data_IF_722945582594
#
_entry.id   IF_722945582594
#
_cell.length_a   1.000
_cell.length_b   1.000
_cell.length_c   1.000
_cell.angle_alpha   90.00
_cell.angle_beta   90.00
_cell.angle_gamma   90.00
#
_symmetry.space_group_name_H-M   'P 1'
#
loop_
_entity.id
_entity.type
_entity.pdbx_description
1 polymer ?
#
# COMPACT_ATOMS: atom_id res chain seq x y z
N UNK A 1 -43.17 -32.53 -66.89
CA UNK A 1 -44.16 -31.30 -66.52
C UNK A 1 -44.44 -32.21 -65.57
N UNK A 2 -43.77 -31.33 -64.53
CA UNK A 2 -44.04 -32.18 -62.98
C UNK A 2 -45.59 -31.98 -62.48
N UNK A 3 -46.15 -32.83 -61.63
CA UNK A 3 -47.20 -32.92 -61.44
C UNK A 3 -47.66 -31.96 -60.13
N UNK A 4 -48.86 -31.08 -59.99
CA UNK A 4 -48.75 -30.50 -58.79
C UNK A 4 -48.90 -30.58 -57.68
N UNK A 5 -48.79 -31.87 -56.96
CA UNK A 5 -48.33 -32.63 -56.04
C UNK A 5 -47.29 -32.95 -55.66
N UNK A 6 -46.28 -33.16 -56.80
CA UNK A 6 -44.76 -33.52 -56.92
C UNK A 6 -44.33 -32.24 -55.87
N UNK A 7 -44.92 -31.06 -56.66
CA UNK A 7 -44.37 -29.57 -56.12
C UNK A 7 -45.17 -29.24 -55.14
N UNK A 8 -45.92 -29.69 -54.07
CA UNK A 8 -46.84 -29.44 -53.05
C UNK A 8 -45.81 -30.19 -52.04
N UNK A 9 -45.53 -31.36 -52.16
CA UNK A 9 -44.53 -32.33 -51.31
C UNK A 9 -43.14 -31.74 -50.79
N UNK A 10 -42.77 -31.10 -52.25
CA UNK A 10 -41.28 -30.84 -52.06
C UNK A 10 -41.29 -29.69 -51.53
N UNK A 11 -42.27 -28.60 -51.58
CA UNK A 11 -42.68 -26.97 -50.51
C UNK A 11 -42.61 -27.87 -49.24
N UNK A 12 -43.81 -28.56 -48.79
CA UNK A 12 -43.70 -28.75 -47.64
C UNK A 12 -42.12 -29.78 -46.60
N UNK A 13 -41.43 -30.80 -47.33
CA UNK A 13 -40.19 -31.13 -47.14
C UNK A 13 -39.64 -30.21 -46.51
N UNK A 14 -39.35 -29.18 -47.53
CA UNK A 14 -38.49 -27.71 -47.14
C UNK A 14 -38.90 -26.62 -46.14
N UNK A 15 -40.75 -26.57 -46.00
CA UNK A 15 -40.87 -25.77 -44.83
C UNK A 15 -40.55 -26.71 -43.17
N UNK A 16 -40.64 -28.46 -43.12
CA UNK A 16 -40.21 -29.20 -42.29
C UNK A 16 -38.67 -28.55 -41.93
N UNK A 17 -37.84 -28.84 -42.62
CA UNK A 17 -36.48 -28.38 -42.72
C UNK A 17 -36.37 -27.46 -41.89
N UNK A 18 -37.01 -25.83 -42.22
CA UNK A 18 -36.63 -24.84 -42.09
C UNK A 18 -37.30 -24.83 -40.64
N UNK A 19 -38.10 -25.34 -39.93
CA UNK A 19 -38.90 -25.32 -38.67
C UNK A 19 -37.95 -26.44 -37.76
N UNK A 20 -37.05 -27.23 -38.22
CA UNK A 20 -36.43 -28.23 -37.17
C UNK A 20 -35.05 -27.08 -37.31
N UNK A 21 -34.42 -26.70 -38.00
CA UNK A 21 -33.53 -25.47 -38.09
C UNK A 21 -33.73 -24.60 -37.13
N UNK A 22 -34.68 -24.17 -36.79
CA UNK A 22 -35.65 -22.86 -36.20
C UNK A 22 -35.22 -23.13 -35.27
N UNK A 23 -35.65 -24.61 -34.12
CA UNK A 23 -36.04 -25.01 -33.38
C UNK A 23 -34.72 -25.32 -33.07
N UNK A 24 -33.70 -25.78 -33.02
CA UNK A 24 -32.39 -25.88 -32.87
C UNK A 24 -31.45 -24.78 -33.06
N UNK A 25 -31.24 -23.76 -33.87
CA UNK A 25 -31.08 -22.29 -33.12
C UNK A 25 -31.82 -21.40 -31.95
N UNK A 26 -33.15 -21.85 -31.62
CA UNK A 26 -33.61 -21.20 -30.49
C UNK A 26 -33.15 -21.97 -29.34
N UNK A 27 -33.01 -23.40 -29.63
CA UNK A 27 -32.02 -24.11 -28.35
C UNK A 27 -30.92 -23.57 -28.15
N UNK A 28 -30.15 -23.82 -28.76
CA UNK A 28 -28.67 -23.45 -28.99
C UNK A 28 -28.69 -21.78 -28.58
N UNK A 29 -29.69 -20.91 -28.91
CA UNK A 29 -29.39 -19.87 -28.18
C UNK A 29 -29.67 -19.41 -26.75
N UNK A 30 -30.84 -20.58 -26.25
CA UNK A 30 -31.13 -20.43 -25.15
C UNK A 30 -30.45 -20.96 -23.98
N UNK A 31 -29.32 -22.00 -24.59
CA UNK A 31 -28.11 -22.50 -23.89
C UNK A 31 -27.54 -21.47 -24.02
N UNK A 32 -26.64 -21.01 -25.05
CA UNK A 32 -25.88 -19.81 -24.97
C UNK A 32 -26.34 -18.33 -24.32
N UNK A 33 -27.20 -18.29 -23.57
CA UNK A 33 -28.00 -17.08 -22.74
C UNK A 33 -27.58 -17.58 -21.66
N UNK A 34 -28.33 -18.99 -21.32
CA UNK A 34 -28.09 -19.40 -20.43
C UNK A 34 -26.55 -19.91 -19.22
N UNK A 35 -25.77 -19.83 -20.32
CA UNK A 35 -24.30 -19.51 -19.88
C UNK A 35 -23.84 -18.13 -19.63
N UNK A 36 -23.90 -17.71 -20.58
CA UNK A 36 -23.56 -15.74 -20.35
C UNK A 36 -24.35 -15.58 -19.50
N UNK A 37 -26.00 -16.05 -18.80
CA UNK A 37 -26.36 -15.62 -17.60
C UNK A 37 -25.29 -15.80 -16.37
N UNK A 38 -25.37 -17.42 -16.31
CA UNK A 38 -24.19 -17.63 -15.28
C UNK A 38 -22.65 -17.38 -15.52
N UNK A 39 -22.14 -16.84 -16.00
CA UNK A 39 -21.14 -15.99 -16.39
C UNK A 39 -20.96 -14.66 -15.92
N UNK A 40 -21.87 -14.19 -16.21
CA UNK A 40 -22.56 -12.51 -15.32
C UNK A 40 -22.48 -12.62 -14.31
N UNK A 41 -23.33 -13.57 -13.41
CA UNK A 41 -23.37 -13.79 -11.86
C UNK A 41 -21.97 -14.06 -11.88
N UNK A 42 -20.91 -14.79 -11.99
CA UNK A 42 -19.71 -15.57 -11.68
C UNK A 42 -18.79 -14.28 -11.86
N UNK A 43 -18.77 -13.29 -12.31
CA UNK A 43 -17.97 -11.96 -12.75
C UNK A 43 -18.49 -11.03 -11.88
N UNK A 44 -20.04 -10.85 -11.73
CA UNK A 44 -20.21 -9.69 -10.27
C UNK A 44 -20.09 -10.57 -8.97
N UNK A 45 -20.20 -11.71 -8.34
CA UNK A 45 -19.46 -12.16 -7.50
C UNK A 45 -18.07 -12.54 -7.05
N UNK A 46 -17.36 -12.02 -8.03
CA UNK A 46 -15.39 -12.19 -7.97
C UNK A 46 -15.79 -9.97 -7.88
N UNK A 47 -16.85 -9.67 -8.46
CA UNK A 47 -15.85 -7.85 -8.24
C UNK A 47 -16.26 -7.55 -7.62
N UNK A 48 -18.00 -7.79 -6.65
CA UNK A 48 -18.20 -7.59 -5.27
C UNK A 48 -16.87 -8.22 -4.32
N UNK A 49 -16.55 -9.02 -3.81
CA UNK A 49 -15.43 -9.91 -3.18
C UNK A 49 -14.44 -9.02 -3.08
N UNK A 50 -14.07 -8.52 -3.81
CA UNK A 50 -12.27 -7.86 -4.44
C UNK A 50 -13.05 -6.39 -3.58
N UNK A 51 -14.43 -5.44 -3.99
CA UNK A 51 -14.95 -4.50 -3.64
C UNK A 51 -14.92 -4.29 -2.21
N UNK A 52 -15.30 -5.59 -1.55
CA UNK A 52 -15.93 -6.08 0.26
C UNK A 52 -14.14 -5.76 1.01
N UNK A 53 -13.31 -6.62 0.22
CA UNK A 53 -12.28 -6.57 1.09
C UNK A 53 -11.54 -5.30 0.59
N UNK A 54 -11.61 -4.97 -0.58
CA UNK A 54 -10.71 -2.83 -1.23
C UNK A 54 -11.58 -1.86 0.19
N UNK A 55 -12.51 -2.33 0.63
CA UNK A 55 -13.29 -1.08 1.52
C UNK A 55 -12.98 -1.42 2.92
N UNK A 56 -12.95 -2.97 3.32
CA UNK A 56 -12.58 -3.67 4.53
C UNK A 56 -11.41 -3.09 5.08
N UNK A 57 -10.34 -2.95 4.00
CA UNK A 57 -9.00 -2.94 3.95
C UNK A 57 -8.67 -0.82 4.05
N UNK A 58 -9.34 -0.14 3.36
CA UNK A 58 -9.14 1.39 3.35
C UNK A 58 -9.94 1.84 4.66
N UNK A 59 -10.84 0.90 4.94
CA UNK A 59 -11.47 1.06 6.82
C UNK A 59 -10.32 1.01 7.93
N UNK A 60 -10.22 0.13 8.05
CA UNK A 60 -8.58 -0.40 9.05
C UNK A 60 -7.26 0.60 9.06
N UNK A 61 -7.27 1.42 7.69
CA UNK A 61 -6.12 2.04 7.17
C UNK A 61 -6.82 3.82 7.90
N UNK A 62 -8.07 3.81 7.77
CA UNK A 62 -8.18 5.37 8.30
C UNK A 62 -8.41 5.07 9.71
N UNK A 63 -8.97 4.04 10.39
CA UNK A 63 -9.64 3.83 11.83
C UNK A 63 -7.64 3.63 12.32
N UNK A 64 -6.90 3.34 11.70
CA UNK A 64 -5.35 3.04 12.23
C UNK A 64 -5.00 5.15 11.86
N UNK A 65 -5.33 5.18 11.34
CA UNK A 65 -4.68 7.29 10.94
C UNK A 65 -5.68 7.87 11.84
N UNK A 66 -6.58 7.67 12.25
CA UNK A 66 -7.72 8.26 12.99
C UNK A 66 -7.51 8.14 15.07
N UNK A 67 -7.04 6.42 15.02
CA UNK A 67 -6.05 6.38 16.46
C UNK A 67 -4.50 6.98 16.35
N UNK A 68 -3.88 7.06 15.28
CA UNK A 68 -2.43 7.72 15.66
C UNK A 68 -2.78 9.06 15.69
N UNK A 69 -3.63 10.03 14.79
CA UNK A 69 -4.01 11.20 15.20
C UNK A 69 -4.40 11.74 16.32
N UNK A 70 -5.43 10.83 17.11
CA UNK A 70 -6.04 11.21 18.07
C UNK A 70 -4.63 10.95 19.44
N UNK A 71 -3.60 10.18 19.35
CA UNK A 71 -3.07 9.89 20.25
C UNK A 71 -1.66 11.05 20.12
N UNK A 72 -1.40 11.39 19.25
CA UNK A 72 -0.23 12.05 18.93
C UNK A 72 -0.71 13.73 18.65
N UNK A 73 -1.83 14.11 18.49
CA UNK A 73 -2.24 15.54 17.74
C UNK A 73 -2.11 16.70 18.85
N UNK A 74 -1.61 16.49 20.35
CA UNK A 74 -1.14 17.30 20.90
C UNK A 74 0.54 17.45 21.09
N UNK A 75 0.99 16.71 20.32
CA UNK A 75 2.54 16.41 20.61
C UNK A 75 3.29 16.91 18.71
N UNK A 76 2.41 16.16 17.83
CA UNK A 76 2.51 16.80 16.90
C UNK A 76 3.62 17.91 16.80
N UNK A 77 2.86 19.01 17.26
CA UNK A 77 3.36 20.11 16.37
C UNK A 77 4.57 21.17 17.51
N UNK A 78 4.80 19.74 18.92
CA UNK A 78 5.97 19.93 19.89
C UNK A 78 7.19 19.74 19.01
N UNK A 79 6.89 18.46 18.08
CA UNK A 79 8.04 17.40 17.54
C UNK A 79 8.49 18.35 16.16
N UNK A 80 7.57 18.96 15.95
CA UNK A 80 7.62 19.60 14.23
C UNK A 80 7.26 18.75 13.49
N UNK A 81 6.58 17.35 13.80
CA UNK A 81 6.05 16.78 13.03
C UNK A 81 4.34 16.37 12.35
N UNK A 82 4.33 15.51 11.74
CA UNK A 82 2.93 15.60 10.98
C UNK A 82 2.50 14.08 10.50
N UNK A 83 1.03 13.57 10.41
CA UNK A 83 0.89 12.48 9.87
C UNK A 83 -0.27 12.50 9.08
N UNK A 84 0.16 11.43 8.17
CA UNK A 84 -0.64 11.71 6.62
C UNK A 84 -1.60 10.45 6.39
N UNK A 85 -2.72 10.50 6.05
CA UNK A 85 -3.25 9.28 5.88
C UNK A 85 -3.17 8.18 4.96
N UNK A 86 -1.73 8.09 4.21
CA UNK A 86 -0.83 6.91 4.14
C UNK A 86 -0.73 5.91 5.20
N UNK A 87 -1.06 6.59 6.44
CA UNK A 87 -0.03 6.21 7.66
C UNK A 87 1.31 6.46 8.16
N UNK A 88 2.32 7.71 7.20
CA UNK A 88 3.50 8.04 7.11
C UNK A 88 3.21 8.73 8.25
N UNK A 89 4.04 8.39 9.65
CA UNK A 89 4.43 9.42 10.70
C UNK A 89 5.49 10.20 10.69
N UNK A 90 5.71 11.57 9.85
CA UNK A 90 6.92 12.49 9.46
C UNK A 90 7.44 13.45 10.12
N UNK A 91 8.74 13.65 10.22
CA UNK A 91 9.33 14.45 11.43
C UNK A 91 10.18 15.09 10.50
N UNK A 92 9.78 16.69 10.76
CA UNK A 92 10.17 17.73 9.31
C UNK A 92 11.54 18.15 9.71
N UNK A 93 11.62 18.77 11.15
CA UNK A 93 13.12 19.28 11.76
C UNK A 93 14.08 18.91 12.10
N UNK A 94 14.59 18.37 10.86
CA UNK A 94 16.33 17.45 10.78
C UNK A 94 17.15 18.01 11.49
N UNK A 95 17.24 19.20 11.91
CA UNK A 95 18.07 19.60 12.49
C UNK A 95 17.91 19.10 14.45
N UNK A 96 16.30 19.18 14.36
CA UNK A 96 16.87 18.63 15.61
C UNK A 96 16.71 16.86 15.63
N UNK A 97 16.70 16.38 14.68
CA UNK A 97 17.19 15.02 14.92
C UNK A 97 18.53 14.02 14.59
N UNK A 98 19.61 15.16 13.81
CA UNK A 98 20.97 14.58 13.14
C UNK A 98 21.98 16.16 13.56
N UNK A 99 23.09 15.87 13.37
CA UNK A 99 23.87 17.04 13.33
C UNK A 99 23.86 17.20 11.87
N UNK A 100 24.55 18.37 11.10
CA UNK A 100 24.85 18.43 10.02
C UNK A 100 26.16 17.51 9.13
N UNK A 101 25.58 16.63 8.50
CA UNK A 101 26.48 15.58 8.04
C UNK A 101 26.73 14.25 8.96
N UNK A 102 25.60 14.50 9.98
CA UNK A 102 26.02 13.53 11.10
C UNK A 102 24.83 12.36 11.04
N UNK A 103 24.84 11.49 11.53
CA UNK A 103 24.38 10.02 11.64
C UNK A 103 24.04 9.65 13.27
N UNK A 104 24.97 10.27 13.76
CA UNK A 104 23.95 10.25 15.44
C UNK A 104 22.95 11.13 15.69
N UNK A 105 22.43 9.94 16.74
CA UNK A 105 20.90 11.33 16.97
C UNK A 105 21.63 11.99 18.00
N UNK A 106 20.56 13.06 17.78
CA UNK A 106 20.76 14.05 18.95
C UNK A 106 19.90 14.19 20.41
N UNK A 107 19.99 14.33 21.44
CA UNK A 107 19.66 14.19 22.52
C UNK A 107 18.08 14.76 21.93
N UNK A 108 17.59 15.93 21.75
CA UNK A 108 16.34 16.25 21.89
C UNK A 108 15.58 14.73 21.04
N UNK A 109 15.94 14.63 19.56
CA UNK A 109 15.54 13.24 19.30
C UNK A 109 15.59 12.32 19.56
N UNK A 110 16.29 11.49 20.73
CA UNK A 110 16.33 10.15 21.89
C UNK A 110 15.15 10.32 21.87
N UNK A 111 14.87 11.72 22.81
CA UNK A 111 13.50 12.29 23.85
C UNK A 111 12.46 12.49 23.17
N UNK A 112 12.35 12.53 21.83
CA UNK A 112 11.18 12.33 20.92
C UNK A 112 10.45 10.83 20.80
N UNK A 113 11.41 10.33 20.66
CA UNK A 113 11.42 8.66 20.15
C UNK A 113 11.42 7.63 21.06
N UNK A 114 12.05 8.20 21.95
CA UNK A 114 11.27 7.71 23.47
C UNK A 114 10.08 7.53 23.85
N UNK A 115 9.41 8.72 23.85
CA UNK A 115 7.95 9.16 23.44
C UNK A 115 7.18 8.36 23.07
N UNK A 116 7.60 9.36 21.62
CA UNK A 116 6.29 8.43 20.58
C UNK A 116 6.51 6.81 20.11
N UNK A 117 7.90 6.29 20.01
CA UNK A 117 7.95 5.36 19.60
C UNK A 117 7.53 3.79 20.21
N UNK A 118 7.18 3.76 22.16
CA UNK A 118 6.39 3.05 22.46
C UNK A 118 4.88 2.77 22.03
N UNK A 119 4.31 4.26 22.46
CA UNK A 119 3.25 4.49 21.81
C UNK A 119 2.74 4.33 20.98
N UNK A 120 2.99 4.30 19.81
CA UNK A 120 3.30 4.01 18.32
C UNK A 120 3.31 2.36 18.59
N UNK A 121 4.04 1.61 18.79
CA UNK A 121 4.42 0.46 18.79
C UNK A 121 2.67 -0.03 19.03
N UNK A 122 2.42 0.71 20.54
CA UNK A 122 1.50 -0.01 20.94
C UNK A 122 0.06 -0.31 20.38
N UNK A 123 -0.17 1.13 19.73
CA UNK A 123 -1.62 1.08 18.84
C UNK A 123 -0.99 -0.04 17.46
N UNK A 124 0.08 -0.38 17.40
CA UNK A 124 0.09 -0.48 15.33
C UNK A 124 -0.02 -2.00 15.81
N UNK A 125 0.89 -2.50 17.04
CA UNK A 125 0.69 -4.07 17.34
C UNK A 125 -0.45 -4.88 18.06
N UNK A 126 -1.79 -3.26 18.53
CA UNK A 126 -3.24 -3.94 18.72
C UNK A 126 -3.53 -4.84 18.28
N UNK A 127 -4.96 -5.60 18.73
CA UNK A 127 -5.28 -6.70 18.14
C UNK A 127 -5.88 -6.69 16.95
N UNK A 128 -6.59 -5.44 16.72
CA UNK A 128 -7.53 -4.90 15.43
C UNK A 128 -6.27 -4.80 14.53
N UNK A 129 -4.95 -4.14 14.79
CA UNK A 129 -4.27 -4.18 13.66
C UNK A 129 -2.92 -4.60 13.27
N UNK A 130 -2.77 -5.72 13.92
CA UNK A 130 -1.29 -6.67 14.53
C UNK A 130 -1.20 -7.32 13.27
N UNK A 131 -1.98 -8.59 12.24
CA UNK A 131 -2.45 -8.97 11.69
C UNK A 131 -2.36 -8.47 10.30
N UNK A 132 -2.50 -7.09 10.34
CA UNK A 132 -2.50 -6.85 8.82
C UNK A 132 -1.92 -6.09 8.59
N UNK A 133 -0.63 -5.68 9.10
CA UNK A 133 0.62 -5.37 9.13
C UNK A 133 2.24 -5.88 8.82
N UNK A 134 1.97 -5.76 7.01
CA UNK A 134 3.00 -6.15 6.61
C UNK A 134 4.48 -5.56 6.70
N UNK A 135 4.86 -4.65 6.79
CA UNK A 135 6.05 -4.03 7.26
C UNK A 135 5.93 -2.42 8.00
N UNK A 136 7.04 -2.03 8.49
CA UNK A 136 6.68 -0.92 9.91
C UNK A 136 8.51 -0.48 9.06
N UNK A 137 8.13 0.27 8.26
CA UNK A 137 9.81 1.32 7.73
C UNK A 137 10.26 2.49 8.66
N UNK A 138 11.36 2.34 8.79
CA UNK A 138 12.46 4.03 9.16
C UNK A 138 12.55 4.45 7.82
N UNK A 139 12.16 5.53 6.90
CA UNK A 139 13.13 5.79 5.93
C UNK A 139 13.17 7.23 6.08
N UNK A 140 15.04 7.21 6.07
CA UNK A 140 15.28 8.86 5.91
C UNK A 140 16.13 9.11 4.61
N UNK A 141 15.71 10.25 4.39
CA UNK A 141 15.64 11.05 3.08
C UNK A 141 16.41 12.19 3.31
N UNK A 142 17.00 12.92 2.00
CA UNK A 142 18.03 13.68 2.22
C UNK A 142 17.73 14.89 0.95
N UNK A 143 17.98 16.04 0.99
CA UNK A 143 17.97 16.97 -0.28
C UNK A 143 19.00 16.55 -1.15
N UNK A 144 19.40 16.93 -2.30
CA UNK A 144 19.79 16.30 -3.47
C UNK A 144 21.17 16.86 -3.53
N UNK A 145 21.28 18.20 -2.89
CA UNK A 145 23.04 18.51 -2.57
C UNK A 145 23.92 18.22 -1.75
N UNK A 146 25.09 17.88 -1.87
CA UNK A 146 26.17 17.32 -1.18
C UNK A 146 27.31 17.96 -1.59
N UNK A 147 27.83 18.64 -0.23
CA UNK A 147 28.66 19.91 -0.65
C UNK A 147 30.36 19.08 -0.77
N UNK A 148 31.21 19.42 -1.69
CA UNK A 148 32.33 18.52 -2.27
C UNK A 148 31.81 17.47 -3.42
N UNK A 149 30.76 17.17 -3.80
CA UNK A 149 30.93 16.52 -4.68
C UNK A 149 30.90 16.60 -5.49
N UNK A 150 31.62 16.10 -7.29
CA UNK A 150 31.51 16.46 -8.19
C UNK A 150 30.67 16.75 -9.32
N UNK A 151 29.79 15.52 -9.37
CA UNK A 151 28.48 15.03 -9.92
C UNK A 151 27.11 15.00 -9.05
N UNK A 152 26.34 15.09 -9.40
CA UNK A 152 24.84 14.31 -9.01
C UNK A 152 24.64 12.98 -8.44
N UNK A 153 25.48 12.38 -9.15
CA UNK A 153 25.64 10.62 -8.88
C UNK A 153 26.47 10.45 -7.69
N UNK A 154 27.29 10.93 -7.61
CA UNK A 154 28.36 11.40 -6.33
C UNK A 154 27.22 11.96 -5.29
N UNK A 155 26.65 13.01 -5.17
CA UNK A 155 26.53 13.49 -4.09
C UNK A 155 25.07 12.61 -4.43
N UNK A 156 24.44 11.90 -5.10
CA UNK A 156 23.32 10.74 -4.42
C UNK A 156 23.97 9.32 -3.90
N UNK A 157 25.15 9.22 -4.17
CA UNK A 157 25.64 7.55 -3.34
C UNK A 157 25.86 8.12 -1.90
N UNK A 158 26.97 9.80 -1.92
CA UNK A 158 27.45 10.28 -0.58
C UNK A 158 25.80 10.09 0.61
N UNK A 159 24.61 10.69 -0.25
CA UNK A 159 23.32 10.81 0.25
C UNK A 159 22.76 9.53 0.91
N UNK A 160 23.11 8.76 0.02
CA UNK A 160 22.80 7.32 0.36
C UNK A 160 23.44 6.61 1.30
N UNK A 161 24.49 6.95 1.66
CA UNK A 161 25.12 6.57 2.76
C UNK A 161 25.00 7.36 3.88
N UNK A 162 24.68 8.72 3.43
CA UNK A 162 24.18 9.54 5.09
C UNK A 162 22.56 8.80 5.64
N UNK A 163 21.67 8.55 4.80
CA UNK A 163 20.40 8.26 5.06
C UNK A 163 20.46 7.34 5.56
N UNK A 164 21.39 6.37 5.01
CA UNK A 164 21.55 4.42 5.69
C UNK A 164 22.00 4.71 6.86
N UNK A 165 22.73 5.27 7.29
CA UNK A 165 23.17 5.67 8.50
C UNK A 165 22.61 5.96 9.55
N UNK A 166 21.76 7.34 9.13
CA UNK A 166 20.95 7.73 10.17
C UNK A 166 19.71 7.03 10.21
N UNK A 167 18.78 6.29 9.25
CA UNK A 167 17.94 5.57 9.86
C UNK A 167 18.45 4.17 10.41
N UNK A 168 19.83 3.66 10.43
CA UNK A 168 20.25 2.83 11.01
C UNK A 168 20.44 2.73 12.47
N UNK A 169 20.88 3.90 13.13
CA UNK A 169 21.16 4.55 14.31
C UNK A 169 19.57 4.86 14.89
N UNK A 170 18.18 5.13 14.37
CA UNK A 170 17.21 5.28 14.50
C UNK A 170 16.74 3.89 15.31
N UNK A 171 16.93 2.98 14.35
CA UNK A 171 16.34 1.83 14.51
C UNK A 171 17.24 0.86 15.91
N UNK A 172 18.38 1.16 15.97
CA UNK A 172 18.98 0.65 17.32
C UNK A 172 18.52 1.42 17.97
N UNK A 173 18.51 2.86 18.29
CA UNK A 173 17.81 3.64 19.55
C UNK A 173 16.86 2.86 19.56
N UNK A 174 15.27 2.65 18.57
CA UNK A 174 14.43 2.39 19.07
C UNK A 174 14.11 1.01 19.64
N UNK A 175 15.09 0.22 19.13
CA UNK A 175 14.73 -1.50 19.26
C UNK A 175 15.64 -1.53 20.88
N UNK A 176 16.54 -0.66 21.34
CA UNK A 176 16.93 -0.87 22.92
C UNK A 176 16.29 -0.30 23.79
N UNK A 177 14.84 0.85 23.63
CA UNK A 177 14.13 1.23 24.26
C UNK A 177 13.35 -0.28 25.34
N UNK A 178 13.76 0.09 26.49
CA UNK A 178 13.16 -1.18 27.71
C UNK A 178 11.79 -1.14 27.36
N UNK A 179 10.97 0.02 27.36
CA UNK A 179 9.41 0.30 26.99
C UNK A 179 8.55 -0.39 25.99
N UNK A 180 9.65 -1.46 24.95
CA UNK A 180 8.93 -2.37 23.99
C UNK A 180 9.98 -3.62 23.42
N UNK A 181 10.43 -3.63 25.23
CA UNK A 181 10.87 -5.27 25.11
C UNK A 181 10.06 -6.56 24.91
N UNK A 182 8.65 -6.00 25.27
CA UNK A 182 7.91 -7.20 25.18
C UNK A 182 7.31 -7.54 23.60
N UNK A 183 7.51 -6.49 22.89
CA UNK A 183 7.21 -6.43 21.29
C UNK A 183 8.30 -6.16 20.50
N UNK A 184 9.74 -6.58 21.01
CA UNK A 184 10.78 -7.25 20.28
C UNK A 184 10.87 -8.14 18.93
N UNK A 185 10.81 -9.58 19.35
CA UNK A 185 10.10 -10.30 18.36
C UNK A 185 9.16 -10.19 17.19
N UNK A 186 8.51 -8.96 17.77
CA UNK A 186 7.07 -8.64 16.16
C UNK A 186 8.14 -7.81 15.81
N UNK A 187 9.11 -6.94 16.14
CA UNK A 187 9.61 -5.84 15.88
C UNK A 187 10.78 -5.71 14.50
N UNK A 188 11.83 -7.15 15.35
CA UNK A 188 12.51 -7.82 14.74
C UNK A 188 11.84 -8.35 12.91
N UNK A 189 10.92 -9.02 13.28
CA UNK A 189 9.84 -9.72 11.72
C UNK A 189 9.42 -8.22 11.19
N UNK A 190 8.90 -7.25 11.59
CA UNK A 190 8.57 -6.12 11.26
C UNK A 190 8.96 -5.06 10.44
N UNK A 191 9.63 -4.53 11.35
CA UNK A 191 10.17 -3.04 11.37
C UNK A 191 11.88 -3.10 10.92
N UNK A 192 11.44 -2.06 9.39
CA UNK A 192 12.94 -1.97 8.81
C UNK A 192 13.39 -0.72 8.51
N UNK A 193 14.83 -0.69 8.53
CA UNK A 193 15.28 0.84 8.40
C UNK A 193 16.30 0.99 6.50
N UNK A 194 15.78 2.05 5.96
CA UNK A 194 15.71 2.56 4.86
C UNK A 194 16.43 3.40 4.59
N UNK A 195 17.34 3.91 3.98
CA UNK A 195 17.70 5.01 3.45
C UNK A 195 17.57 5.67 2.15
N UNK A 196 17.08 6.24 1.62
CA UNK A 196 16.75 6.61 0.26
C UNK A 196 17.60 7.78 -0.30
N UNK A 197 18.22 8.17 -0.14
CA UNK A 197 19.33 9.19 -0.46
C UNK A 197 18.41 10.72 -0.87
N UNK A 198 18.17 11.06 -2.05
CA UNK A 198 17.39 12.24 -2.67
C UNK A 198 16.70 11.49 -3.37
N UNK A 199 16.08 10.03 -3.31
CA UNK A 199 14.79 10.00 -4.46
C UNK A 199 13.81 10.45 -4.39
N UNK A 200 13.12 11.10 -3.16
CA UNK A 200 12.12 11.59 -2.87
C UNK A 200 12.13 12.65 -2.42
N UNK A 201 12.60 13.93 -3.43
CA UNK A 201 12.60 15.57 -2.67
C UNK A 201 11.12 16.15 -2.58
N UNK A 202 11.43 16.88 -2.11
CA UNK A 202 10.23 17.51 -1.29
C UNK A 202 10.11 18.93 -2.17
N UNK A 203 9.18 19.54 -3.30
CA UNK A 203 9.18 20.39 -4.47
C UNK A 203 8.43 21.69 -3.39
N UNK A 204 8.60 22.67 -3.95
CA UNK A 204 8.00 23.87 -3.76
C UNK A 204 7.64 24.57 -4.70
N UNK A 205 6.58 24.55 -5.86
CA UNK A 205 6.67 25.13 -7.15
C UNK A 205 8.04 24.10 -8.03
N UNK A 206 8.86 24.79 -8.62
CA UNK A 206 9.65 23.84 -9.61
C UNK A 206 10.75 23.84 -8.55
N UNK A 207 11.30 24.59 -7.73
CA UNK A 207 12.51 24.77 -6.73
C UNK A 207 12.47 23.50 -5.60
N UNK A 208 13.79 22.68 -5.59
CA UNK A 208 13.53 21.75 -4.68
C UNK A 208 13.49 22.48 -2.58
N UNK A 209 12.76 21.88 -1.60
CA UNK A 209 12.48 22.56 -0.66
C UNK A 209 13.85 21.36 0.33
N UNK A 210 14.89 22.04 0.16
CA UNK A 210 15.87 21.00 0.72
C UNK A 210 15.82 21.15 2.75
N UNK A 211 15.34 22.19 3.23
CA UNK A 211 14.86 21.72 4.49
C UNK A 211 13.56 20.27 4.53
N UNK A 212 12.60 20.30 3.95
CA UNK A 212 11.75 19.66 4.33
C UNK A 212 12.07 18.03 3.43
N UNK A 213 12.84 18.04 2.81
CA UNK A 213 13.46 17.04 1.40
C UNK A 213 14.24 15.97 2.49
N UNK A 214 14.88 16.98 3.49
CA UNK A 214 15.40 16.13 4.45
C UNK A 214 14.74 15.83 5.90
N UNK A 215 14.77 15.01 6.20
CA UNK A 215 13.66 14.10 7.01
C UNK A 215 13.60 12.53 7.32
N UNK A 216 13.02 12.40 8.98
CA UNK A 216 12.64 11.16 8.85
C UNK A 216 11.11 10.52 8.71
N UNK A 217 11.37 9.81 8.29
CA UNK A 217 9.68 8.99 8.20
C UNK A 217 9.46 7.35 8.43
N UNK A 218 8.30 7.30 9.46
CA UNK A 218 7.97 5.80 10.21
C UNK A 218 6.25 5.80 9.30
N UNK A 219 6.72 4.82 8.28
CA UNK A 219 5.92 4.09 7.92
C UNK A 219 5.13 3.20 7.78
N UNK A 220 3.98 2.78 7.86
CA UNK A 220 3.17 1.43 8.13
C UNK A 220 2.97 1.41 6.77
N UNK A 221 2.72 0.12 6.06
CA UNK A 221 2.26 -0.67 5.35
C UNK A 221 1.54 -1.62 5.81
N UNK A 222 0.24 -1.94 5.39
CA UNK A 222 -0.62 -3.18 5.43
C UNK A 222 -0.66 -3.89 4.60
N UNK A 223 -0.84 -5.61 4.31
CA UNK A 223 -0.43 -6.36 3.77
C UNK A 223 -2.56 -6.37 2.68
N UNK A 224 -2.54 -5.12 2.00
CA UNK A 224 -4.21 -5.02 1.32
C UNK A 224 -3.77 -5.64 0.19
N UNK A 225 -2.67 -5.61 -0.50
CA UNK A 225 -2.58 -6.32 -1.97
C UNK A 225 -2.33 -7.46 -1.83
N UNK A 226 -1.87 -8.10 -0.67
CA UNK A 226 -1.24 -9.75 -0.52
C UNK A 226 -2.80 -10.60 -0.12
N UNK A 227 -3.64 -9.87 0.55
CA UNK A 227 -4.68 -10.47 1.01
C UNK A 227 -6.04 -10.40 -0.86
N UNK A 228 -6.22 -9.22 -1.16
CA UNK A 228 -6.43 -9.39 -1.99
C UNK A 228 -5.95 -10.17 -3.40
N UNK A 229 -4.91 -10.14 -3.52
CA UNK A 229 -4.16 -11.34 -4.66
C UNK A 229 -4.57 -13.09 -3.99
N UNK A 230 -4.67 -13.00 -2.57
CA UNK A 230 -5.17 -14.81 -2.07
C UNK A 230 -6.41 -14.73 -2.62
N UNK A 231 -7.71 -13.91 -2.29
CA UNK A 231 -8.66 -13.93 -2.86
C UNK A 231 -9.19 -14.12 -4.01
N UNK A 232 -8.35 -13.22 -4.64
CA UNK A 232 -8.23 -13.41 -6.50
C UNK A 232 -7.76 -14.96 -6.84
N UNK A 233 -7.03 -15.30 -6.39
CA UNK A 233 -6.42 -16.69 -6.68
C UNK A 233 -7.10 -18.40 -5.89
N UNK A 234 -8.35 -17.61 -4.61
CA UNK A 234 -9.41 -18.81 -4.46
C UNK A 234 -10.83 -18.64 -4.87
N UNK A 235 -10.37 -17.56 -5.69
CA UNK A 235 -11.66 -17.19 -7.01
C UNK A 235 -11.06 -17.79 -8.44
N UNK A 236 -10.32 -18.61 -8.50
CA UNK A 236 -9.91 -19.20 -9.55
C UNK A 236 -10.26 -20.65 -9.02
N UNK A 237 -11.36 -21.24 -10.51
CA UNK A 237 -11.81 -22.58 -10.81
C UNK A 237 -10.49 -23.59 -10.82
#
# INVERSE_FOLDING_TARGET
MLTDEEKLGGIREQEGHWVAVSDLMAGLMMVFLLISIVFMIHVEWQRKKITDVAILYDHLRTQLYEDLLAEFKDDLPKWGAEIKPDLTFRFNKTELLFARGDSELNPDFETILSNFFPRYVKIITAPKYRDDILEVRIEGHTSSGWLGATDEDQAYIYNMALSQARTRSALAYVLALPAVSDQKDWLRKYLTANGLSSAKVIMDGEEENADRSRRVEFKVRTDAEGKIATILEDALP
#
